data_IF_819558947170
#
_entry.id   IF_819558947170
#
_cell.length_a   1.000
_cell.length_b   1.000
_cell.length_c   1.000
_cell.angle_alpha   90.00
_cell.angle_beta   90.00
_cell.angle_gamma   90.00
#
_symmetry.space_group_name_H-M   'P 1'
#
loop_
_entity.id
_entity.type
_entity.pdbx_description
1 polymer ?
#
# COMPACT_ATOMS: atom_id res chain seq x y z
N UNK A 1 -8.06 -10.93 -7.89
CA UNK A 1 -8.21 -9.61 -8.57
C UNK A 1 -6.29 -9.33 -8.07
N UNK A 2 -6.02 -8.00 -9.07
CA UNK A 2 -4.83 -7.48 -8.69
C UNK A 2 -4.44 -5.88 -8.39
N UNK A 3 -3.80 -5.97 -7.57
CA UNK A 3 -3.49 -4.63 -6.74
C UNK A 3 -2.44 -3.84 -6.74
N UNK A 4 -2.27 -2.78 -7.28
CA UNK A 4 -0.59 -2.06 -7.39
C UNK A 4 -0.61 -1.33 -5.82
N UNK A 5 0.35 -1.44 -5.30
CA UNK A 5 0.30 -0.79 -3.73
C UNK A 5 1.44 0.26 -3.92
N UNK A 6 1.06 1.29 -3.20
CA UNK A 6 2.87 2.09 -3.16
C UNK A 6 2.62 2.59 -1.42
N UNK A 7 3.60 2.05 -0.69
CA UNK A 7 4.20 2.99 0.61
C UNK A 7 4.80 3.31 0.78
N UNK A 8 5.49 3.79 2.04
CA UNK A 8 6.91 4.00 3.00
C UNK A 8 6.97 3.06 3.88
N UNK A 9 8.20 2.78 4.26
CA UNK A 9 8.03 2.06 5.71
C UNK A 9 8.32 2.80 6.62
N UNK A 10 7.71 3.07 7.60
CA UNK A 10 7.15 3.41 8.75
C UNK A 10 9.09 3.71 9.49
N UNK A 11 9.62 4.75 9.64
CA UNK A 11 11.19 4.80 10.12
C UNK A 11 11.10 3.61 11.73
N UNK A 12 10.09 4.13 12.34
CA UNK A 12 10.61 3.51 13.41
C UNK A 12 10.09 1.71 13.63
N UNK A 13 9.66 1.24 12.91
CA UNK A 13 9.25 -0.08 12.34
C UNK A 13 10.40 -0.72 11.38
N UNK A 14 11.39 -0.19 10.76
CA UNK A 14 12.12 -1.01 9.79
C UNK A 14 12.58 -2.13 10.13
N UNK A 15 13.75 -2.02 11.62
CA UNK A 15 14.00 -3.48 12.13
C UNK A 15 13.57 -4.04 12.66
N UNK A 16 12.05 -4.12 12.83
CA UNK A 16 10.81 -4.73 13.31
C UNK A 16 10.75 -5.35 11.71
N UNK A 17 9.99 -4.75 10.87
CA UNK A 17 9.31 -5.56 9.37
C UNK A 17 10.63 -6.40 9.15
N UNK A 18 12.03 -6.07 9.19
CA UNK A 18 13.52 -6.18 8.32
C UNK A 18 13.29 -7.80 9.41
N UNK A 19 13.38 -7.77 10.59
CA UNK A 19 13.09 -9.43 11.27
C UNK A 19 12.11 -10.15 10.66
N UNK A 20 10.79 -9.53 10.94
CA UNK A 20 10.22 -10.19 9.84
C UNK A 20 10.03 -10.71 8.90
N UNK A 21 10.16 -9.95 7.66
CA UNK A 21 10.56 -10.51 6.23
C UNK A 21 11.67 -11.79 6.38
N UNK A 22 13.11 -11.13 6.81
CA UNK A 22 13.90 -12.14 7.11
C UNK A 22 13.47 -13.87 7.98
N UNK A 23 12.78 -13.53 8.95
CA UNK A 23 12.18 -14.81 9.54
C UNK A 23 11.03 -15.21 9.09
N UNK A 24 10.27 -15.26 8.24
CA UNK A 24 9.05 -14.98 7.46
C UNK A 24 8.65 -15.58 8.41
N UNK A 25 8.36 -14.30 9.35
CA UNK A 25 6.88 -14.00 10.54
C UNK A 25 6.10 -13.06 9.72
N UNK A 26 6.34 -12.59 8.62
CA UNK A 26 5.47 -11.26 8.26
C UNK A 26 4.42 -11.86 7.67
N UNK A 27 3.23 -11.47 8.39
CA UNK A 27 1.96 -11.56 7.50
C UNK A 27 1.04 -13.62 8.46
N UNK A 28 2.56 -13.37 9.67
CA UNK A 28 1.87 -14.75 10.80
C UNK A 28 0.27 -14.08 10.89
N UNK A 29 -0.79 -15.68 10.96
CA UNK A 29 -2.04 -15.52 11.14
C UNK A 29 -2.82 -15.07 9.75
N UNK A 30 -2.06 -15.02 8.85
CA UNK A 30 -2.60 -14.55 7.43
C UNK A 30 -3.16 -15.89 7.01
N UNK A 31 -4.52 -15.65 6.61
CA UNK A 31 -4.98 -17.86 6.18
C UNK A 31 -4.42 -17.63 4.48
N UNK A 32 -4.34 -16.80 3.69
CA UNK A 32 -4.57 -16.19 1.95
C UNK A 32 -3.10 -16.24 1.32
N UNK A 33 -2.16 -17.14 1.78
CA UNK A 33 -0.93 -17.09 1.29
C UNK A 33 0.25 -16.61 2.03
N UNK A 34 1.33 -15.91 1.45
CA UNK A 34 2.54 -15.29 1.85
C UNK A 34 3.02 -13.58 1.71
N UNK A 35 2.31 -12.75 2.49
CA UNK A 35 2.01 -11.44 2.30
C UNK A 35 3.76 -11.26 2.55
N UNK A 36 4.88 -11.84 2.83
CA UNK A 36 6.37 -11.36 3.36
C UNK A 36 7.19 -11.73 1.86
N UNK A 37 6.40 -12.84 0.73
CA UNK A 37 7.08 -13.07 0.05
C UNK A 37 7.04 -12.33 -1.10
N UNK A 38 5.24 -11.21 -1.08
CA UNK A 38 4.85 -11.28 -2.18
C UNK A 38 5.48 -9.28 -1.75
N UNK A 39 5.60 -8.88 -0.86
CA UNK A 39 6.35 -7.51 -0.07
C UNK A 39 7.53 -7.70 -1.10
N UNK A 40 8.23 -8.57 -0.49
CA UNK A 40 9.43 -8.64 -0.91
C UNK A 40 10.15 -8.51 -2.95
N UNK A 41 8.79 -8.87 -3.24
CA UNK A 41 9.04 -8.05 -4.89
C UNK A 41 8.93 -7.31 -5.48
N UNK A 42 8.98 -6.07 -4.02
CA UNK A 42 8.56 -4.37 -4.33
C UNK A 42 10.21 -4.20 -4.61
N UNK A 43 9.51 -3.20 -5.18
CA UNK A 43 10.65 -2.25 -5.42
C UNK A 43 10.60 -0.99 -5.60
N UNK A 44 11.90 -0.20 -4.55
CA UNK A 44 11.78 1.13 -4.27
C UNK A 44 12.32 2.13 -4.94
N UNK A 45 11.63 3.39 -5.33
CA UNK A 45 12.05 4.63 -5.96
C UNK A 45 13.15 4.91 -5.35
N UNK A 46 13.80 5.96 -5.81
CA UNK A 46 14.62 7.24 -5.14
C UNK A 46 13.98 8.17 -3.99
N UNK A 47 12.76 7.79 -3.89
CA UNK A 47 11.71 9.00 -2.98
C UNK A 47 11.75 7.93 -1.40
N UNK A 48 11.93 6.76 -1.37
CA UNK A 48 11.72 6.08 -0.52
C UNK A 48 10.18 4.92 -0.47
N UNK A 49 9.44 5.18 -1.96
CA UNK A 49 8.48 4.59 -1.96
C UNK A 49 8.81 3.26 -2.52
N UNK A 50 8.56 2.27 -2.00
CA UNK A 50 8.12 1.05 -2.18
C UNK A 50 6.85 0.61 -3.43
N UNK A 51 6.88 0.17 -4.32
CA UNK A 51 6.01 -0.53 -5.13
C UNK A 51 6.05 -1.97 -5.03
N UNK A 52 4.72 -2.76 -5.44
CA UNK A 52 4.79 -4.10 -5.47
C UNK A 52 3.07 -4.22 -5.92
N UNK A 53 2.74 -5.69 -6.46
CA UNK A 53 1.44 -5.92 -7.04
C UNK A 53 1.02 -6.85 -5.63
N UNK A 54 -0.06 -7.11 -5.14
CA UNK A 54 -0.98 -8.06 -4.20
C UNK A 54 -2.10 -8.24 -5.05
N UNK A 55 -1.69 -9.96 -4.62
CA UNK A 55 -3.06 -10.50 -5.55
C UNK A 55 -4.21 -10.69 -4.44
N UNK A 56 -5.57 -10.21 -4.46
CA UNK A 56 -6.41 -9.83 -3.50
C UNK A 56 -7.69 -10.47 -4.44
N UNK A 57 -8.65 -11.24 -3.85
CA UNK A 57 -10.15 -11.46 -4.22
C UNK A 57 -10.77 -10.57 -3.63
N UNK A 58 -10.97 -9.98 -2.26
CA UNK A 58 -11.17 -9.68 -1.61
C UNK A 58 -12.63 -8.45 -1.89
N UNK A 59 -12.70 -7.79 -3.02
CA UNK A 59 -13.63 -7.33 -3.11
C UNK A 59 -14.58 -7.98 -4.42
N UNK A 60 -14.06 -9.47 -4.63
CA UNK A 60 -15.21 -9.96 -5.12
C UNK A 60 -16.09 -10.94 -4.24
N UNK A 61 -15.25 -11.14 -2.79
CA UNK A 61 -15.83 -11.82 -1.95
C UNK A 61 -16.91 -11.48 -0.93
N UNK A 62 -16.31 -9.89 -0.66
CA UNK A 62 -16.60 -8.70 0.60
C UNK A 62 -16.81 -7.68 0.05
N UNK A 63 -16.91 -7.33 -1.07
CA UNK A 63 -17.20 -6.14 -1.78
C UNK A 63 -16.09 -4.90 -2.00
N UNK A 64 -15.31 -5.04 -1.01
CA UNK A 64 -13.89 -4.11 -0.82
C UNK A 64 -12.31 -4.78 -0.82
N UNK A 65 -11.78 -3.95 -1.56
CA UNK A 65 -10.97 -4.43 -1.84
C UNK A 65 -9.68 -4.60 -0.73
N UNK A 66 -8.89 -5.94 -0.43
CA UNK A 66 -7.50 -5.54 0.10
C UNK A 66 -8.02 -5.80 1.77
N UNK A 67 -9.19 -5.88 2.28
CA UNK A 67 -9.91 -5.45 3.69
C UNK A 67 -8.74 -6.93 4.61
N UNK A 68 -8.34 -7.73 4.04
CA UNK A 68 -7.91 -8.59 4.82
C UNK A 68 -6.28 -8.67 5.01
N UNK A 69 -5.46 -8.34 3.99
CA UNK A 69 -4.38 -7.50 3.63
C UNK A 69 -3.49 -6.50 4.09
N UNK A 70 -4.46 -5.12 4.70
CA UNK A 70 -4.37 -4.19 5.23
C UNK A 70 -3.98 -4.05 5.76
N UNK A 71 -4.79 -4.53 7.51
CA UNK A 71 -3.94 -4.47 8.63
C UNK A 71 -2.72 -5.07 9.08
N UNK A 72 -2.20 -6.26 8.14
CA UNK A 72 -0.65 -6.19 8.22
C UNK A 72 0.39 -5.65 7.56
N UNK A 73 0.17 -4.58 6.46
CA UNK A 73 0.73 -4.00 5.73
C UNK A 73 0.67 -2.57 6.88
N UNK A 74 -0.35 -1.79 6.98
CA UNK A 74 -0.42 -0.92 7.92
C UNK A 74 0.15 -0.54 9.24
N UNK A 75 0.36 -1.97 10.11
CA UNK A 75 1.62 -2.02 11.38
C UNK A 75 2.94 -1.67 10.78
N UNK A 76 3.12 -1.53 9.21
CA UNK A 76 4.84 -1.54 9.05
C UNK A 76 4.54 -0.61 8.06
N UNK A 77 3.48 0.00 7.16
CA UNK A 77 3.59 0.83 6.61
C UNK A 77 2.73 2.35 6.74
N UNK A 78 3.29 3.30 5.96
CA UNK A 78 2.77 4.46 5.83
C UNK A 78 2.39 5.08 4.72
N UNK A 79 1.26 5.86 4.41
CA UNK A 79 2.14 6.79 2.91
C UNK A 79 1.60 5.89 1.51
N UNK A 80 0.29 5.19 2.03
CA UNK A 80 -0.24 3.74 1.28
C UNK A 80 -1.32 4.41 0.20
N UNK A 81 -1.02 3.73 -1.04
CA UNK A 81 -1.97 3.74 -2.24
C UNK A 81 -2.52 2.88 -2.57
N UNK A 82 -3.63 2.25 -3.09
CA UNK A 82 -4.35 0.98 -3.92
C UNK A 82 -4.68 1.43 -4.87
N UNK A 83 -4.15 0.75 -6.02
CA UNK A 83 -4.43 1.04 -7.55
C UNK A 83 -4.61 -0.45 -8.04
N UNK A 84 -6.08 -0.30 -8.84
CA UNK A 84 -5.86 -1.77 -9.93
C UNK A 84 -4.65 -1.54 -10.81
N UNK A 85 -4.13 -2.80 -10.52
CA UNK A 85 -3.13 -3.54 -11.31
C UNK A 85 -3.58 -3.51 -12.82
N UNK A 86 -4.96 -3.86 -13.24
CA UNK A 86 -5.23 -3.50 -14.32
C UNK A 86 -6.79 -3.54 -14.31
N UNK A 87 -6.99 -2.38 -15.34
CA UNK A 87 -8.77 -1.83 -15.17
C UNK A 87 -10.23 -3.07 -14.79
N UNK A 88 -10.64 -2.83 -13.93
CA UNK A 88 -11.40 -4.18 -13.40
C UNK A 88 -12.82 -4.43 -14.34
N UNK A 89 -12.79 -3.42 -15.40
CA UNK A 89 -13.49 -3.71 -16.83
C UNK A 89 -12.72 -4.73 -17.57
N UNK A 90 -12.08 -5.01 -17.35
CA UNK A 90 -11.12 -5.93 -18.40
C UNK A 90 -10.04 -6.62 -17.59
N UNK A 91 -10.79 -7.29 -16.62
CA UNK A 91 -10.50 -8.45 -15.48
C UNK A 91 -11.82 -9.28 -15.40
N UNK A 92 -11.22 -10.36 -15.77
CA UNK A 92 -12.95 -11.70 -15.36
C UNK A 92 -13.08 -12.14 -13.96
N UNK A 93 -12.00 -11.91 -13.11
CA UNK A 93 -12.14 -12.20 -11.72
C UNK A 93 -11.29 -13.33 -11.13
N UNK A 94 -12.16 -13.98 -10.19
CA UNK A 94 -11.72 -15.51 -9.84
C UNK A 94 -13.11 -16.08 -10.55
N UNK A 95 -12.29 -17.34 -11.12
CA UNK A 95 -11.22 -18.13 -10.61
C UNK A 95 -10.28 -17.51 -12.24
N UNK A 96 -10.50 -17.42 -13.12
CA UNK A 96 -10.02 -16.71 -14.20
C UNK A 96 -8.59 -16.04 -14.03
N UNK A 97 -8.65 -15.28 -12.69
CA UNK A 97 -7.82 -13.99 -12.53
C UNK A 97 -6.18 -15.29 -12.18
N UNK A 98 -6.57 -16.25 -11.11
CA UNK A 98 -5.37 -17.13 -10.37
C UNK A 98 -4.12 -17.19 -11.52
N UNK A 99 -4.55 -17.35 -12.68
CA UNK A 99 -3.73 -17.82 -13.66
C UNK A 99 -3.20 -16.69 -14.89
N UNK A 100 -3.90 -15.67 -14.80
CA UNK A 100 -3.64 -14.61 -15.19
C UNK A 100 -2.46 -13.73 -15.39
N UNK A 101 -1.78 -13.47 -16.10
CA UNK A 101 -0.90 -12.80 -16.27
C UNK A 101 -0.97 -11.26 -16.39
N UNK A 102 -2.14 -10.82 -16.19
CA UNK A 102 -2.06 -9.29 -16.44
C UNK A 102 -1.34 -8.48 -16.08
N UNK A 103 -0.23 -8.58 -15.30
CA UNK A 103 0.98 -7.63 -14.56
C UNK A 103 2.23 -7.99 -14.98
N UNK A 104 2.16 -8.44 -15.90
CA UNK A 104 3.62 -8.74 -16.70
C UNK A 104 4.22 -7.31 -17.47
N UNK A 105 3.02 -6.72 -17.48
CA UNK A 105 3.23 -5.03 -17.97
C UNK A 105 3.49 -4.24 -16.77
N UNK A 106 3.42 -4.65 -15.42
CA UNK A 106 3.41 -3.69 -14.44
C UNK A 106 4.86 -3.94 -13.90
N UNK A 107 5.89 -3.29 -13.57
CA UNK A 107 6.94 -3.67 -13.44
C UNK A 107 7.42 -2.30 -12.86
N UNK A 108 7.27 -2.05 -11.17
CA UNK A 108 7.97 -1.43 -10.32
C UNK A 108 9.24 -1.40 -10.46
N UNK A 109 9.79 -0.04 -11.18
CA UNK A 109 11.28 0.49 -10.83
C UNK A 109 11.83 0.65 -9.55
N UNK A 110 13.32 0.67 -9.51
CA UNK A 110 14.18 0.59 -8.26
C UNK A 110 15.03 -0.12 -7.77
N UNK A 111 15.80 0.05 -6.78
CA UNK A 111 16.37 -1.11 -6.20
C UNK A 111 15.31 -2.82 -5.45
N UNK A 112 15.51 -3.11 -5.15
CA UNK A 112 14.96 -4.89 -4.48
C UNK A 112 14.73 -4.04 -3.33
N UNK A 113 13.24 -4.37 -2.38
CA UNK A 113 12.68 -3.82 -1.31
C UNK A 113 13.96 -4.02 0.06
N UNK A 114 14.12 -5.58 -0.61
CA UNK A 114 14.81 -5.86 1.27
C UNK A 114 16.35 -5.53 1.09
N UNK A 115 17.10 -5.05 -0.02
CA UNK A 115 17.95 -4.57 -0.05
C UNK A 115 18.11 -3.06 0.92
N UNK A 116 17.44 -2.44 -0.12
CA UNK A 116 17.00 -1.20 0.30
C UNK A 116 16.33 -0.83 2.19
N UNK A 117 15.23 -2.37 2.62
CA UNK A 117 15.24 -1.89 3.82
C UNK A 117 16.52 -2.66 4.94
N UNK A 118 17.50 -3.19 4.49
CA UNK A 118 18.79 -3.70 4.58
C UNK A 118 19.37 -2.45 5.28
N UNK A 119 19.46 -1.22 4.56
CA UNK A 119 20.72 -0.22 4.31
C UNK A 119 19.69 1.08 5.19
N UNK A 120 18.50 1.33 5.01
CA UNK A 120 17.81 1.60 5.84
C UNK A 120 17.69 2.18 7.33
N UNK A 121 18.16 0.78 7.68
CA UNK A 121 17.51 0.70 9.50
C UNK A 121 18.34 1.20 9.95
N UNK A 122 19.75 1.90 9.63
CA UNK A 122 20.46 2.51 10.12
C UNK A 122 20.66 4.33 10.11
N UNK A 123 19.83 4.62 8.93
CA UNK A 123 19.07 5.86 8.81
C UNK A 123 18.85 6.65 9.80
N UNK A 124 19.46 7.83 10.66
CA UNK A 124 18.66 8.72 11.32
C UNK A 124 16.97 8.64 11.21
N UNK A 125 16.23 8.72 12.49
CA UNK A 125 14.84 8.67 12.54
C UNK A 125 14.76 10.59 12.27
N UNK A 126 14.69 11.14 11.26
CA UNK A 126 14.90 12.51 10.72
C UNK A 126 13.53 12.97 11.64
N UNK A 127 13.45 13.27 12.34
CA UNK A 127 11.73 13.64 13.18
C UNK A 127 11.31 12.37 13.42
N UNK A 128 11.68 11.19 14.87
CA UNK A 128 10.32 10.33 15.69
C UNK A 128 9.23 11.45 15.88
N UNK A 129 8.29 10.90 14.88
CA UNK A 129 6.73 11.26 14.64
C UNK A 129 6.42 10.59 16.41
N UNK A 130 5.45 11.37 16.67
CA UNK A 130 5.12 10.87 18.29
C UNK A 130 4.56 9.70 17.96
N UNK A 131 4.81 8.57 18.89
CA UNK A 131 4.17 7.21 19.12
C UNK A 131 3.02 7.27 19.25
N UNK A 132 2.05 6.80 18.15
CA UNK A 132 0.89 6.45 18.01
C UNK A 132 0.29 7.14 16.43
N UNK A 133 0.62 7.77 15.75
CA UNK A 133 0.19 8.15 14.46
C UNK A 133 -0.35 6.85 13.24
N UNK A 134 -1.65 7.02 13.17
CA UNK A 134 -2.42 5.98 12.68
C UNK A 134 -1.23 6.03 11.04
N UNK A 135 -1.29 5.19 9.92
CA UNK A 135 -1.15 4.85 8.52
C UNK A 135 -1.53 5.89 8.42
N UNK A 136 -0.72 7.23 7.69
CA UNK A 136 -1.40 8.20 6.78
C UNK A 136 -1.92 7.23 5.02
N UNK A 137 -3.12 6.79 5.47
CA UNK A 137 -3.79 6.59 3.39
C UNK A 137 -3.85 7.75 2.52
N UNK A 138 -3.34 7.85 1.87
CA UNK A 138 -2.96 8.34 0.29
C UNK A 138 -4.01 8.39 -0.07
N UNK A 139 -4.80 7.03 -0.48
CA UNK A 139 -6.36 6.68 -1.05
C UNK A 139 -5.84 5.39 -1.72
N UNK A 140 -7.39 5.07 -2.51
CA UNK A 140 -7.53 3.86 -3.20
C UNK A 140 -7.56 4.86 -4.40
N UNK A 141 -6.94 4.81 -5.80
CA UNK A 141 -7.10 5.67 -6.81
C UNK A 141 -7.79 4.40 -8.28
N UNK A 142 -8.39 5.30 -8.95
CA UNK A 142 -9.25 4.67 -10.10
C UNK A 142 -10.27 4.68 -9.74
N UNK A 143 -11.30 3.03 -10.17
CA UNK A 143 -12.46 3.02 -10.01
C UNK A 143 -12.69 2.35 -8.64
N UNK A 144 -13.42 2.70 -7.49
CA UNK A 144 -13.23 2.62 -6.11
C UNK A 144 -14.78 1.95 -5.92
N UNK A 145 -15.30 1.38 -4.61
CA UNK A 145 -16.55 0.97 -4.50
C UNK A 145 -16.89 2.16 -3.18
N UNK A 146 -18.00 2.33 -2.73
CA UNK A 146 -18.70 3.58 -1.85
C UNK A 146 -17.90 3.52 -0.03
N UNK A 147 -17.26 1.88 -0.46
CA UNK A 147 -16.72 1.58 1.16
C UNK A 147 -14.94 2.11 0.78
N UNK A 148 -14.43 1.36 -0.14
CA UNK A 148 -13.29 2.43 -0.64
C UNK A 148 -13.25 4.01 -0.81
N UNK A 149 -14.16 4.80 -1.11
CA UNK A 149 -14.39 5.90 -0.81
C UNK A 149 -14.26 6.85 0.01
N UNK A 150 -15.68 5.83 1.05
CA UNK A 150 -15.87 6.23 2.70
C UNK A 150 -14.74 6.39 3.41
N UNK A 151 -13.20 5.27 2.72
CA UNK A 151 -11.99 5.50 3.57
C UNK A 151 -10.92 6.27 3.16
N UNK A 152 -11.23 6.70 1.75
CA UNK A 152 -10.39 7.86 1.44
C UNK A 152 -10.93 9.31 1.88
N UNK A 153 -12.06 9.21 2.06
CA UNK A 153 -12.57 10.51 2.78
C UNK A 153 -12.24 10.32 4.31
N UNK A 154 -12.61 9.44 5.35
CA UNK A 154 -11.98 9.59 6.40
C UNK A 154 -10.23 9.32 6.56
N UNK A 155 -9.92 8.91 5.77
CA UNK A 155 -8.12 9.92 5.99
C UNK A 155 -7.91 11.07 5.87
N UNK A 156 -8.72 11.71 4.83
CA UNK A 156 -8.76 12.85 4.76
C UNK A 156 -8.68 13.92 5.70
N UNK A 157 -9.50 13.79 6.77
CA UNK A 157 -9.64 14.83 8.04
C UNK A 157 -8.29 15.09 8.51
N UNK A 158 -7.37 15.08 8.11
CA UNK A 158 -5.98 16.01 8.30
C UNK A 158 -5.59 16.72 7.83
N UNK A 159 -6.39 17.07 6.37
CA UNK A 159 -6.22 18.20 5.70
C UNK A 159 -7.21 19.42 5.70
N UNK A 160 -6.93 20.27 6.28
CA UNK A 160 -7.79 21.79 5.94
C UNK A 160 -7.84 21.95 4.87
N UNK A 161 -8.90 21.56 3.92
CA UNK A 161 -9.45 22.17 3.12
C UNK A 161 -10.03 23.79 2.98
N UNK A 162 -9.76 24.50 3.65
CA UNK A 162 -10.28 26.01 4.25
C UNK A 162 -9.31 26.99 3.38
N UNK A 163 -8.18 26.20 2.47
CA UNK A 163 -6.99 27.11 2.15
C UNK A 163 -6.98 27.30 0.94
N UNK A 164 -8.15 27.05 0.09
CA UNK A 164 -7.79 27.21 -1.42
C UNK A 164 -9.26 28.06 -1.93
N UNK A 165 -9.74 28.50 -1.54
CA UNK A 165 -10.88 29.63 -1.77
C UNK A 165 -9.93 31.11 -3.15
N UNK A 166 -9.67 30.98 -4.13
CA UNK A 166 -9.75 32.55 -4.38
C UNK A 166 -10.23 33.46 -4.18
N UNK A 167 -9.73 34.34 -3.66
CA UNK A 167 -10.22 35.82 -3.40
C UNK A 167 -11.11 35.83 -5.23
N UNK A 168 -12.19 36.54 -5.73
CA UNK A 168 -12.83 36.83 -6.70
C UNK A 168 -12.94 37.92 -6.40
N UNK A 169 -12.02 39.03 -5.91
CA UNK A 169 -12.70 40.36 -6.71
C UNK A 169 -13.13 40.70 -7.45
N UNK A 170 -14.58 41.41 -6.85
CA UNK A 170 -15.55 41.75 -7.80
C UNK A 170 -15.37 43.55 -7.71
N UNK A 171 -14.70 44.35 -8.71
CA UNK A 171 -14.74 45.73 -8.79
C UNK A 171 -15.01 46.30 -10.06
#
# INVERSE_FOLDING_TARGET
MRYLISARVRPERRSELLRALEGGKFGAGFPYGDLGKTLCEGRVDPSGTIRWVEVCYCREFSGVAMVEELPYFEEFLTDMTVTDARSPRLCNGYPSCSTCDCTNKVRPKGEPFLDHLRKSIHEPTEEALPPGRSTRWLGWRGAVTPEEERRNQSAGYGLDKSRCAPEIDKS
#
